data_IF_464585299717
#
_entry.id   IF_464585299717
#
_cell.length_a   1.000
_cell.length_b   1.000
_cell.length_c   1.000
_cell.angle_alpha   90.00
_cell.angle_beta   90.00
_cell.angle_gamma   90.00
#
_symmetry.space_group_name_H-M   'P 1'
#
loop_
_entity.id
_entity.type
_entity.pdbx_description
1 polymer ?
#
# COMPACT_ATOMS: atom_id res chain seq x y z
N UNK A 1 6.37 14.15 -2.89
CA UNK A 1 6.50 14.68 -4.54
C UNK A 1 7.64 13.89 -5.11
N UNK A 2 7.49 13.35 -6.55
CA UNK A 2 8.56 13.27 -7.44
C UNK A 2 9.67 14.42 -7.39
N UNK A 3 11.15 13.66 -7.39
CA UNK A 3 12.15 14.60 -7.65
C UNK A 3 11.98 15.29 -9.14
N UNK A 4 12.70 16.15 -9.32
CA UNK A 4 12.30 17.10 -10.67
C UNK A 4 13.13 16.66 -11.64
N UNK A 5 14.62 15.90 -11.58
CA UNK A 5 14.97 14.47 -12.72
C UNK A 5 15.11 13.32 -11.59
N UNK A 6 15.03 12.71 -12.44
CA UNK A 6 15.67 11.00 -11.93
C UNK A 6 16.59 10.73 -12.32
N UNK A 7 17.60 9.96 -11.68
CA UNK A 7 18.95 9.34 -11.35
C UNK A 7 18.58 7.51 -10.89
N UNK A 8 19.59 6.95 -11.24
CA UNK A 8 19.58 5.56 -11.00
C UNK A 8 19.89 5.46 -9.35
N UNK A 9 19.37 4.64 -8.67
CA UNK A 9 19.46 4.32 -7.43
C UNK A 9 18.73 4.99 -6.65
N UNK A 10 17.73 6.00 -7.10
CA UNK A 10 16.56 6.47 -6.38
C UNK A 10 15.24 5.74 -6.01
N UNK A 11 14.97 5.96 -4.76
CA UNK A 11 13.94 5.08 -3.89
C UNK A 11 13.24 5.54 -3.34
N UNK A 12 12.08 4.89 -3.32
CA UNK A 12 11.10 5.37 -2.09
C UNK A 12 10.39 4.57 -1.14
N UNK A 13 10.78 4.71 0.53
CA UNK A 13 9.98 4.23 1.08
C UNK A 13 8.88 4.62 1.13
N UNK A 14 8.40 3.21 1.38
CA UNK A 14 6.45 3.30 1.32
C UNK A 14 6.16 2.55 2.71
N UNK A 15 5.35 3.47 3.29
CA UNK A 15 4.75 2.72 4.95
C UNK A 15 3.00 2.36 4.91
N UNK A 16 2.59 1.68 5.08
CA UNK A 16 1.43 1.51 5.15
C UNK A 16 1.17 0.37 6.50
N UNK A 17 -0.18 0.73 7.28
CA UNK A 17 -0.53 -0.44 7.88
C UNK A 17 -1.67 -1.56 7.89
N UNK A 18 -2.08 -2.49 8.31
CA UNK A 18 -2.52 -3.07 7.92
C UNK A 18 -3.63 -3.51 9.21
N UNK A 19 -5.14 -3.54 9.49
CA UNK A 19 -5.88 -3.59 10.66
C UNK A 19 -6.53 -4.58 10.21
N UNK A 20 -5.70 -6.02 11.43
CA UNK A 20 -6.70 -7.59 11.15
C UNK A 20 -7.99 -7.35 11.34
N UNK A 21 -8.31 -8.38 10.35
CA UNK A 21 -10.08 -8.18 10.72
C UNK A 21 -10.40 -9.11 11.64
N UNK A 22 -9.46 -9.58 12.32
CA UNK A 22 -9.53 -10.18 13.95
C UNK A 22 -9.81 -9.17 15.09
N UNK A 23 -10.03 -8.06 14.77
CA UNK A 23 -10.95 -6.76 15.26
C UNK A 23 -12.24 -6.78 15.31
N UNK A 24 -12.80 -6.98 15.88
CA UNK A 24 -14.58 -6.72 16.25
C UNK A 24 -14.81 -5.49 15.76
N UNK A 25 -15.90 -5.33 15.50
CA UNK A 25 -16.71 -4.30 15.03
C UNK A 25 -17.17 -2.87 16.13
N UNK A 26 -16.35 -2.15 16.12
CA UNK A 26 -16.84 -1.36 17.39
C UNK A 26 -17.98 -1.26 18.04
N UNK A 27 -17.51 -0.96 19.62
CA UNK A 27 -19.00 -0.89 19.87
C UNK A 27 -20.20 0.14 19.84
N UNK A 28 -21.25 0.07 19.67
CA UNK A 28 -22.22 1.33 19.69
C UNK A 28 -21.61 2.25 20.73
N UNK A 29 -22.38 3.85 19.89
CA UNK A 29 -21.47 4.61 20.84
C UNK A 29 -21.96 4.97 22.47
N UNK A 30 -23.04 3.99 23.07
CA UNK A 30 -23.96 3.78 23.86
C UNK A 30 -22.76 3.70 24.99
N UNK A 31 -21.34 3.17 25.23
CA UNK A 31 -20.73 2.64 26.04
C UNK A 31 -19.27 3.19 25.57
N UNK A 32 -19.08 4.28 26.44
CA UNK A 32 -17.47 4.72 25.95
C UNK A 32 -16.29 4.38 26.79
N UNK A 33 -16.56 3.37 28.00
CA UNK A 33 -15.23 2.74 28.14
C UNK A 33 -15.14 1.09 27.44
N UNK A 34 -16.23 0.68 26.89
CA UNK A 34 -15.98 -0.39 25.81
C UNK A 34 -15.24 0.15 24.66
N UNK A 35 -15.64 1.61 24.28
CA UNK A 35 -15.20 1.98 23.18
C UNK A 35 -13.64 2.37 23.26
N UNK A 36 -13.37 3.01 24.24
CA UNK A 36 -12.02 3.41 24.68
C UNK A 36 -11.22 1.46 24.43
N UNK A 37 -11.79 0.68 25.54
CA UNK A 37 -10.92 -0.30 25.32
C UNK A 37 -10.88 -1.37 24.09
N UNK A 38 -11.79 -1.05 23.54
CA UNK A 38 -11.94 -1.68 21.83
C UNK A 38 -10.69 -1.05 20.88
N UNK A 39 -10.64 0.64 20.96
CA UNK A 39 -10.05 1.45 20.11
C UNK A 39 -8.22 0.90 20.36
N UNK A 40 -8.24 1.29 21.99
CA UNK A 40 -6.86 0.72 22.34
C UNK A 40 -6.74 -0.69 21.69
N UNK A 41 -7.32 -1.77 21.58
CA UNK A 41 -7.13 -3.27 21.12
C UNK A 41 -6.62 -2.86 19.61
N UNK A 42 -7.76 -2.24 19.11
CA UNK A 42 -7.18 -1.99 17.82
C UNK A 42 -6.10 -0.86 16.88
N UNK A 43 -5.36 0.15 17.61
CA UNK A 43 -4.38 0.48 17.75
C UNK A 43 -3.26 -0.76 18.32
N UNK A 44 -3.47 -1.58 19.08
CA UNK A 44 -2.22 -2.35 19.19
C UNK A 44 -2.67 -3.53 18.23
N UNK A 45 -3.40 -3.64 17.48
CA UNK A 45 -3.16 -4.88 16.67
C UNK A 45 -2.76 -4.46 15.01
N UNK A 46 -2.55 -3.04 15.03
CA UNK A 46 -2.18 -1.96 14.01
C UNK A 46 -0.55 -2.70 13.10
N UNK A 47 -0.43 -3.60 12.20
CA UNK A 47 0.52 -4.13 11.48
C UNK A 47 1.00 -2.95 10.77
N UNK A 48 2.26 -2.74 11.04
CA UNK A 48 2.80 -1.45 10.19
C UNK A 48 3.76 -2.58 9.12
N UNK A 49 3.57 -2.08 8.30
CA UNK A 49 4.45 -2.60 6.98
C UNK A 49 5.29 -1.39 6.72
N UNK A 50 6.88 -1.76 6.05
CA UNK A 50 7.88 -1.14 5.24
C UNK A 50 8.24 -1.58 3.97
N UNK A 51 8.28 -0.73 3.04
CA UNK A 51 9.20 -1.27 1.69
C UNK A 51 10.16 -0.14 1.31
N UNK A 52 11.25 -0.49 0.56
CA UNK A 52 11.96 0.32 -0.03
C UNK A 52 11.58 -0.33 -1.61
N UNK A 53 11.35 0.54 -2.25
CA UNK A 53 11.32 0.44 -3.25
C UNK A 53 12.27 1.23 -4.49
N UNK A 54 12.85 0.88 -5.69
CA UNK A 54 12.81 1.77 -6.82
C UNK A 54 12.38 2.50 -7.51
N UNK A 55 12.43 3.81 -7.62
CA UNK A 55 11.60 4.17 -8.16
C UNK A 55 11.84 4.49 -10.19
N UNK A 56 10.35 3.86 -10.70
CA UNK A 56 10.72 3.52 -12.48
C UNK A 56 11.43 4.68 -12.74
N UNK A 57 11.90 4.67 -14.27
CA UNK A 57 12.43 6.21 -14.75
C UNK A 57 11.70 6.71 -15.13
N UNK A 58 11.52 7.87 -15.00
CA UNK A 58 10.62 9.10 -15.22
C UNK A 58 11.13 10.31 -15.73
N UNK A 59 10.39 10.82 -17.32
CA UNK A 59 11.48 12.11 -18.07
C UNK A 59 10.69 13.33 -17.31
N UNK A 60 10.70 13.87 -18.68
CA UNK A 60 10.38 16.06 -18.27
C UNK A 60 8.86 15.83 -17.85
N UNK A 61 7.84 14.90 -18.45
CA UNK A 61 6.62 15.15 -18.34
C UNK A 61 5.87 14.21 -16.94
N UNK A 62 5.89 14.25 -15.78
CA UNK A 62 5.70 14.05 -14.79
C UNK A 62 4.10 14.33 -13.88
N UNK A 63 3.94 13.35 -14.02
CA UNK A 63 2.22 13.11 -13.23
C UNK A 63 2.49 12.73 -11.80
N UNK A 64 2.91 11.63 -11.44
CA UNK A 64 2.69 11.18 -10.03
C UNK A 64 3.38 9.93 -10.06
N UNK A 65 3.68 9.24 -8.89
CA UNK A 65 3.76 7.99 -8.55
C UNK A 65 2.93 7.06 -8.26
N UNK A 66 2.29 5.96 -8.63
CA UNK A 66 0.95 5.27 -8.39
C UNK A 66 1.86 4.23 -7.25
N UNK A 67 1.32 3.58 -6.27
CA UNK A 67 1.32 2.46 -5.49
C UNK A 67 0.30 1.42 -5.86
N UNK A 68 0.91 0.27 -6.33
CA UNK A 68 -0.20 -0.43 -6.32
C UNK A 68 0.11 -1.55 -5.30
N UNK A 69 -0.94 -1.71 -4.09
CA UNK A 69 -0.71 -3.12 -3.23
C UNK A 69 -0.81 -4.52 -4.03
N UNK A 70 -0.33 -5.41 -4.07
CA UNK A 70 -0.26 -6.95 -4.21
C UNK A 70 -0.61 -7.76 -2.77
N UNK A 71 -1.00 -8.95 -3.57
CA UNK A 71 -1.24 -10.23 -2.40
C UNK A 71 0.02 -10.08 -1.91
N UNK A 72 -0.01 -10.60 -0.37
CA UNK A 72 1.49 -11.01 0.06
C UNK A 72 2.27 -9.96 0.81
N UNK A 73 1.85 -8.37 1.01
CA UNK A 73 2.05 -7.60 1.43
C UNK A 73 3.16 -7.23 0.01
N UNK A 74 3.30 -7.10 -1.06
CA UNK A 74 4.32 -6.95 -2.00
C UNK A 74 3.49 -5.71 -2.43
N UNK A 75 4.36 -4.65 -3.01
CA UNK A 75 4.32 -3.21 -3.66
C UNK A 75 4.90 -3.35 -5.27
N UNK A 76 4.26 -2.85 -6.14
CA UNK A 76 5.19 -2.27 -7.08
C UNK A 76 4.61 -0.85 -7.51
N UNK A 77 5.66 -0.01 -7.65
CA UNK A 77 5.29 1.58 -8.15
C UNK A 77 5.52 1.55 -9.63
N UNK A 78 4.73 2.85 -9.97
CA UNK A 78 4.65 3.37 -11.48
C UNK A 78 4.96 4.67 -11.14
N UNK A 79 5.81 5.01 -12.26
CA UNK A 79 5.78 6.54 -12.57
C UNK A 79 4.91 7.43 -13.57
N UNK A 80 4.39 6.73 -14.63
CA UNK A 80 3.60 6.61 -15.73
C UNK A 80 2.50 7.25 -15.72
N UNK A 81 2.06 8.30 -16.51
CA UNK A 81 1.09 9.29 -16.78
C UNK A 81 -0.29 8.90 -17.35
N UNK A 82 -0.01 7.49 -17.59
CA UNK A 82 -1.00 6.58 -18.49
C UNK A 82 -1.90 6.10 -16.94
N UNK A 83 -3.45 5.90 -17.47
CA UNK A 83 -4.18 4.98 -16.10
C UNK A 83 -3.96 3.61 -16.57
N UNK A 84 -3.84 2.91 -15.36
CA UNK A 84 -4.52 1.17 -15.10
C UNK A 84 -5.28 1.04 -16.55
N UNK A 85 -4.98 -0.28 -17.38
CA UNK A 85 -5.66 -0.80 -18.02
C UNK A 85 -5.26 -0.57 -19.50
N UNK A 86 -4.32 0.52 -19.83
CA UNK A 86 -3.58 1.52 -21.17
C UNK A 86 -2.81 0.45 -21.28
N UNK A 87 -2.69 0.15 -22.61
CA UNK A 87 -1.29 -1.05 -23.57
C UNK A 87 -0.48 -0.15 -22.98
N UNK A 88 0.06 0.67 -22.35
CA UNK A 88 1.57 1.07 -21.84
C UNK A 88 1.59 1.21 -20.57
N UNK A 89 0.46 0.74 -19.86
CA UNK A 89 0.87 0.73 -18.22
C UNK A 89 1.35 -0.32 -18.06
N UNK A 90 2.56 -0.34 -16.79
CA UNK A 90 3.38 -1.49 -16.65
C UNK A 90 2.85 -2.43 -16.14
N UNK A 91 1.81 -1.95 -15.07
CA UNK A 91 1.13 -2.88 -14.03
C UNK A 91 0.05 -3.49 -14.38
N UNK A 92 0.22 -5.02 -14.63
CA UNK A 92 -1.16 -5.71 -15.62
C UNK A 92 -2.09 -6.63 -14.80
N UNK A 93 -1.35 -6.92 -13.70
CA UNK A 93 -1.98 -7.89 -12.38
C UNK A 93 -3.44 -7.16 -12.60
N UNK A 94 -4.55 -8.26 -12.28
CA UNK A 94 -5.84 -7.61 -12.20
C UNK A 94 -5.97 -6.96 -10.82
N UNK A 95 -7.18 -6.21 -10.70
CA UNK A 95 -7.48 -5.69 -9.29
C UNK A 95 -8.13 -6.62 -8.73
N UNK A 96 -8.22 -6.42 -6.89
CA UNK A 96 -9.02 -7.07 -6.44
C UNK A 96 -8.58 -8.58 -5.95
N UNK A 97 -7.25 -8.78 -6.43
CA UNK A 97 -6.79 -9.95 -6.40
C UNK A 97 -6.93 -10.69 -4.94
N UNK A 98 -7.06 -11.81 -4.41
CA UNK A 98 -7.40 -12.56 -3.05
C UNK A 98 -5.99 -12.78 -2.78
N UNK A 99 -5.90 -12.95 -1.49
CA UNK A 99 -4.52 -13.35 -1.03
C UNK A 99 -4.52 -14.46 -1.16
N UNK A 100 -3.65 -15.18 -1.57
CA UNK A 100 -3.54 -16.49 -1.29
C UNK A 100 -3.45 -17.93 0.04
N UNK A 101 -3.66 -18.62 0.10
CA UNK A 101 -3.61 -19.27 1.03
C UNK A 101 -2.37 -19.66 2.24
N UNK A 102 -1.18 -19.68 1.04
CA UNK A 102 0.31 -19.19 1.52
C UNK A 102 0.67 -17.95 1.16
N UNK A 103 1.28 -17.46 1.47
CA UNK A 103 2.61 -16.24 0.94
C UNK A 103 3.52 -16.98 1.14
N UNK A 104 4.48 -16.91 -0.44
CA UNK A 104 5.64 -16.93 -0.47
C UNK A 104 6.69 -16.71 0.38
N UNK A 105 7.04 -17.37 1.40
CA UNK A 105 8.74 -16.71 1.82
C UNK A 105 9.52 -15.94 0.99
N UNK A 106 10.14 -14.87 1.76
CA UNK A 106 10.72 -13.89 1.14
C UNK A 106 12.26 -14.00 0.99
#
# INVERSE_FOLDING_TARGET
MLPDKWHSGLKARIEWGITPNTVPLPPLYKDWDKYQAWEKKLKESYIQHTAIVDIPEYGAERCGMTVHFLPCNQIKVTTVCQGYGTPNYPIKEPREMKEPATCPSK
#
